data_IF_552236848888
#
_entry.id   IF_552236848888
#
_cell.length_a   1.000
_cell.length_b   1.000
_cell.length_c   1.000
_cell.angle_alpha   90.00
_cell.angle_beta   90.00
_cell.angle_gamma   90.00
#
_symmetry.space_group_name_H-M   'P 1'
#
loop_
_entity.id
_entity.type
_entity.pdbx_description
1 polymer ?
#
# COMPACT_ATOMS: atom_id res chain seq x y z
N UNK A 1 24.09 -17.33 -20.99
CA UNK A 1 22.50 -17.34 -21.04
C UNK A 1 21.99 -18.40 -19.78
N UNK A 2 21.80 -17.79 -18.49
CA UNK A 2 20.94 -18.65 -17.20
C UNK A 2 19.49 -18.22 -17.62
N UNK A 3 19.05 -19.69 -18.05
CA UNK A 3 17.55 -19.40 -18.32
C UNK A 3 17.06 -19.26 -16.72
N UNK A 4 16.24 -18.01 -16.55
CA UNK A 4 16.04 -17.91 -15.46
C UNK A 4 15.07 -18.88 -14.82
N UNK A 5 15.49 -19.32 -13.83
CA UNK A 5 14.56 -20.19 -13.00
C UNK A 5 13.67 -19.64 -12.07
N UNK A 6 13.04 -19.11 -12.49
CA UNK A 6 12.07 -17.67 -11.75
C UNK A 6 10.73 -18.86 -11.87
N UNK A 7 10.14 -19.49 -10.77
CA UNK A 7 8.08 -19.70 -10.60
C UNK A 7 7.54 -18.08 -11.10
N UNK A 8 7.12 -18.06 -12.26
CA UNK A 8 6.42 -16.94 -12.51
C UNK A 8 4.79 -17.27 -12.39
N UNK A 9 3.90 -16.95 -11.85
CA UNK A 9 2.53 -17.30 -11.82
C UNK A 9 1.40 -16.07 -11.99
N UNK A 10 0.07 -15.89 -12.28
CA UNK A 10 -0.52 -14.77 -12.37
C UNK A 10 -1.96 -15.16 -11.94
N UNK A 11 -2.60 -14.34 -11.03
CA UNK A 11 -3.99 -14.58 -10.71
C UNK A 11 -4.84 -13.76 -11.24
N UNK A 12 -5.84 -14.10 -12.01
CA UNK A 12 -7.02 -13.02 -12.46
C UNK A 12 -7.68 -12.15 -11.62
N UNK A 13 -8.10 -11.19 -12.25
CA UNK A 13 -8.94 -10.20 -11.65
C UNK A 13 -10.83 -11.02 -11.09
N UNK A 14 -10.65 -11.84 -12.02
CA UNK A 14 -12.07 -12.88 -11.76
C UNK A 14 -11.59 -13.62 -10.94
N UNK A 15 -12.63 -14.44 -10.39
CA UNK A 15 -12.72 -15.57 -9.49
C UNK A 15 -12.79 -16.84 -10.47
N UNK A 16 -12.35 -17.91 -10.26
CA UNK A 16 -11.80 -18.41 -9.24
C UNK A 16 -10.30 -17.77 -8.80
N UNK A 17 -9.66 -17.03 -7.48
CA UNK A 17 -8.43 -16.62 -7.09
C UNK A 17 -7.16 -17.49 -7.39
N UNK A 18 -7.15 -18.21 -8.63
CA UNK A 18 -5.67 -19.30 -8.55
C UNK A 18 -4.65 -18.78 -9.23
N UNK A 19 -3.74 -19.18 -8.79
CA UNK A 19 -2.21 -18.78 -9.06
C UNK A 19 -1.99 -19.56 -10.62
N UNK A 20 -1.69 -19.21 -11.54
CA UNK A 20 -1.70 -19.85 -12.80
C UNK A 20 -0.27 -19.44 -13.31
N UNK A 21 0.53 -21.03 -13.89
CA UNK A 21 1.84 -20.45 -14.46
C UNK A 21 1.33 -19.78 -15.39
N UNK A 22 2.61 -18.66 -15.74
CA UNK A 22 2.35 -17.50 -16.74
C UNK A 22 4.04 -17.41 -16.98
N UNK A 23 4.17 -17.31 -18.75
CA UNK A 23 5.55 -17.30 -19.27
C UNK A 23 5.64 -15.75 -19.60
N UNK A 24 7.22 -15.21 -19.01
CA UNK A 24 8.14 -14.63 -19.34
C UNK A 24 7.32 -13.32 -19.85
N UNK A 25 7.04 -13.96 -21.74
CA UNK A 25 6.86 -13.04 -22.47
C UNK A 25 5.11 -12.77 -22.13
N UNK A 26 4.79 -13.06 -21.47
CA UNK A 26 3.05 -12.75 -21.15
C UNK A 26 3.05 -11.66 -19.78
N UNK A 27 3.71 -12.07 -19.31
CA UNK A 27 3.71 -11.01 -17.65
C UNK A 27 3.18 -9.58 -18.22
N UNK A 28 3.95 -9.13 -19.23
CA UNK A 28 3.66 -7.67 -19.02
C UNK A 28 2.26 -7.44 -19.18
N UNK A 29 1.64 -8.22 -20.74
CA UNK A 29 0.22 -7.84 -21.41
C UNK A 29 -0.66 -8.45 -20.38
N UNK A 30 -0.40 -9.68 -19.14
CA UNK A 30 -1.23 -9.75 -18.39
C UNK A 30 -1.20 -8.71 -17.29
N UNK A 31 -0.03 -8.25 -16.81
CA UNK A 31 -0.57 -6.95 -15.83
C UNK A 31 -1.54 -6.01 -16.65
N UNK A 32 -0.94 -5.60 -17.58
CA UNK A 32 -2.30 -4.33 -18.15
C UNK A 32 -3.50 -4.96 -18.18
N UNK A 33 -3.91 -6.07 -18.42
CA UNK A 33 -5.01 -6.51 -18.28
C UNK A 33 -6.22 -6.85 -16.75
N UNK A 34 -4.99 -6.58 -15.76
CA UNK A 34 -5.38 -6.30 -14.57
C UNK A 34 -5.09 -8.05 -14.12
N UNK A 35 -4.16 -8.32 -14.47
CA UNK A 35 -3.54 -9.89 -13.73
C UNK A 35 -2.77 -9.50 -12.77
N UNK A 36 -2.62 -10.19 -11.35
CA UNK A 36 -1.81 -9.83 -10.34
C UNK A 36 -0.38 -10.87 -10.78
N UNK A 37 0.50 -10.82 -11.17
CA UNK A 37 2.15 -11.48 -11.42
C UNK A 37 2.93 -11.60 -9.62
N UNK A 38 3.18 -12.89 -9.98
CA UNK A 38 3.70 -13.04 -8.69
C UNK A 38 5.29 -14.19 -9.31
N UNK A 39 6.27 -13.52 -8.74
CA UNK A 39 7.80 -13.85 -9.08
C UNK A 39 8.47 -14.76 -8.14
N UNK A 40 8.64 -15.64 -7.86
CA UNK A 40 9.11 -16.53 -6.81
C UNK A 40 10.40 -17.40 -7.59
N UNK A 41 11.11 -17.54 -6.12
CA UNK A 41 12.39 -18.15 -6.76
C UNK A 41 13.59 -17.67 -8.00
N UNK A 42 13.53 -16.48 -7.70
CA UNK A 42 14.45 -15.97 -8.70
C UNK A 42 15.92 -15.22 -8.27
N UNK A 43 16.72 -16.56 -8.76
CA UNK A 43 18.10 -15.63 -8.56
C UNK A 43 18.33 -14.25 -9.01
N UNK A 44 17.77 -13.71 -9.22
CA UNK A 44 18.08 -11.83 -10.16
C UNK A 44 17.75 -11.61 -8.86
N UNK A 45 16.32 -11.61 -8.32
CA UNK A 45 15.75 -11.37 -7.68
C UNK A 45 16.51 -11.12 -6.29
N UNK A 46 17.18 -12.15 -5.88
CA UNK A 46 17.36 -12.44 -4.16
C UNK A 46 18.95 -12.15 -4.42
N UNK A 47 19.84 -11.79 -5.37
CA UNK A 47 21.19 -11.21 -5.55
C UNK A 47 21.10 -9.63 -5.25
N UNK A 48 20.07 -8.80 -5.87
CA UNK A 48 19.60 -7.75 -5.57
C UNK A 48 19.10 -7.48 -4.81
N UNK A 49 18.50 -8.45 -3.66
CA UNK A 49 17.63 -8.09 -2.45
C UNK A 49 19.12 -8.49 -1.55
N UNK A 50 19.87 -9.04 -1.66
CA UNK A 50 20.83 -9.02 -0.77
C UNK A 50 22.06 -8.15 -0.84
N UNK A 51 22.33 -7.27 -2.30
CA UNK A 51 22.97 -6.18 -2.17
C UNK A 51 22.55 -5.13 -1.63
N UNK A 52 20.84 -4.97 -1.65
CA UNK A 52 19.71 -3.93 -1.17
C UNK A 52 20.17 -3.44 0.47
N UNK A 53 19.94 -5.38 1.24
CA UNK A 53 20.35 -5.41 2.35
C UNK A 53 22.00 -5.02 2.46
N UNK A 54 22.56 -5.40 1.90
CA UNK A 54 23.84 -5.31 2.55
C UNK A 54 24.02 -4.08 2.33
N UNK A 55 23.57 -3.15 2.14
CA UNK A 55 23.36 -1.27 1.92
C UNK A 55 23.04 -0.52 3.05
N UNK A 56 21.49 -1.39 2.87
CA UNK A 56 20.51 -0.99 4.59
C UNK A 56 20.97 -1.31 5.60
N UNK A 57 22.02 -2.84 5.95
CA UNK A 57 22.86 -3.09 7.61
C UNK A 57 23.50 -2.51 7.47
N UNK A 58 24.47 -2.43 6.70
CA UNK A 58 25.87 -1.62 6.62
C UNK A 58 25.74 -0.23 7.01
N UNK A 59 24.73 0.57 6.71
CA UNK A 59 24.02 1.86 6.74
C UNK A 59 23.91 2.28 8.54
N UNK A 60 22.90 1.08 8.81
CA UNK A 60 22.36 0.53 10.36
C UNK A 60 23.58 0.56 10.84
N UNK A 61 24.09 -0.99 10.90
CA UNK A 61 25.81 -0.83 11.89
C UNK A 61 26.46 0.12 12.01
N UNK A 62 26.54 0.61 11.02
CA UNK A 62 27.55 2.12 11.37
C UNK A 62 27.07 3.74 11.74
N UNK A 63 25.18 3.28 12.01
CA UNK A 63 24.54 4.31 12.29
C UNK A 63 24.46 4.09 14.15
N UNK A 64 25.02 2.83 14.13
CA UNK A 64 24.67 2.59 15.36
C UNK A 64 25.28 1.25 15.71
N UNK A 65 26.39 1.37 16.46
CA UNK A 65 27.52 0.07 16.34
C UNK A 65 27.37 -0.57 17.49
N UNK A 66 26.10 -0.71 18.28
CA UNK A 66 25.92 -1.80 19.11
C UNK A 66 24.95 -2.48 18.76
N UNK A 67 24.54 -2.78 17.58
CA UNK A 67 23.35 -3.35 17.02
C UNK A 67 24.12 -3.99 15.44
N UNK A 68 24.38 -5.35 15.27
CA UNK A 68 24.65 -6.20 14.34
C UNK A 68 23.14 -6.92 13.74
N UNK A 69 22.86 -6.16 12.55
CA UNK A 69 21.27 -6.51 11.79
C UNK A 69 21.78 -7.57 10.90
N UNK A 70 21.28 -8.43 10.64
CA UNK A 70 21.35 -9.60 9.63
C UNK A 70 20.17 -9.78 8.89
N UNK A 71 19.00 -9.11 9.59
CA UNK A 71 17.63 -9.02 8.83
C UNK A 71 16.88 -8.28 9.29
N UNK A 72 15.86 -7.28 8.63
CA UNK A 72 14.58 -6.86 8.78
C UNK A 72 14.17 -7.12 9.99
N UNK A 73 13.81 -8.47 10.27
CA UNK A 73 12.92 -8.57 11.50
C UNK A 73 13.44 -8.26 13.09
N UNK A 74 12.48 -8.05 13.80
CA UNK A 74 12.75 -7.13 15.17
C UNK A 74 13.28 -5.87 15.11
N UNK A 75 13.84 -5.45 13.72
CA UNK A 75 14.45 -3.93 14.33
C UNK A 75 13.69 -2.75 14.85
N UNK A 76 12.18 -3.05 15.34
CA UNK A 76 12.00 -2.39 16.11
C UNK A 76 12.39 -2.84 17.55
N UNK A 77 12.60 -3.77 17.84
CA UNK A 77 13.30 -3.66 19.18
C UNK A 77 14.65 -3.15 19.34
N UNK A 78 15.19 -2.56 18.30
CA UNK A 78 16.52 -2.03 18.37
C UNK A 78 16.56 -0.13 18.31
N UNK A 79 15.39 0.07 17.08
CA UNK A 79 15.11 1.56 17.01
C UNK A 79 13.80 1.70 17.28
N UNK A 80 13.55 3.15 17.55
CA UNK A 80 12.47 3.52 17.91
C UNK A 80 12.07 4.72 17.25
N UNK A 81 10.51 5.00 17.24
CA UNK A 81 10.42 6.29 16.97
C UNK A 81 11.78 7.03 15.44
N UNK A 82 11.83 8.33 15.99
CA UNK A 82 12.90 9.06 15.27
C UNK A 82 14.04 8.74 14.60
N UNK A 83 14.66 7.24 15.23
CA UNK A 83 15.41 6.32 15.01
C UNK A 83 15.25 5.76 13.94
N UNK A 84 14.10 5.50 13.95
CA UNK A 84 13.55 3.95 12.63
C UNK A 84 13.15 5.26 11.52
N UNK A 85 12.82 6.18 11.73
CA UNK A 85 12.57 7.50 10.50
C UNK A 85 13.58 7.85 10.06
N UNK A 86 14.80 7.99 10.86
CA UNK A 86 16.06 8.87 10.35
C UNK A 86 16.85 8.05 9.84
N UNK A 87 16.74 6.46 9.82
CA UNK A 87 18.09 5.19 9.23
C UNK A 87 16.87 4.91 7.77
N UNK A 88 15.65 5.19 7.79
CA UNK A 88 14.71 5.10 6.74
C UNK A 88 15.40 6.07 5.58
N UNK A 89 14.99 6.84 6.56
CA UNK A 89 15.75 8.12 5.40
C UNK A 89 16.62 7.96 5.09
N UNK A 90 17.95 7.96 5.65
CA UNK A 90 19.30 7.76 5.08
C UNK A 90 19.11 6.70 4.04
N UNK A 91 18.35 5.13 4.44
CA UNK A 91 18.51 3.91 3.58
C UNK A 91 17.62 4.47 2.19
N UNK A 92 16.83 4.93 2.53
CA UNK A 92 16.12 5.43 0.99
C UNK A 92 17.50 6.21 0.24
N UNK A 93 17.79 6.93 0.53
CA UNK A 93 18.96 8.22 -0.13
C UNK A 93 20.02 7.34 -0.52
N UNK A 94 20.23 6.38 0.18
CA UNK A 94 21.87 5.61 -0.02
C UNK A 94 21.60 4.52 -1.23
N UNK A 95 20.18 3.86 -1.45
CA UNK A 95 20.02 3.06 -2.10
C UNK A 95 19.05 3.51 -3.08
N UNK A 96 18.42 5.09 -3.51
CA UNK A 96 18.05 5.21 -5.08
C UNK A 96 19.04 5.22 -6.02
N UNK A 97 19.88 5.09 -6.06
CA UNK A 97 20.72 5.29 -7.48
C UNK A 97 20.71 3.88 -7.99
N UNK A 98 20.81 2.83 -6.70
CA UNK A 98 20.95 1.42 -6.87
C UNK A 98 19.70 0.84 -7.04
N UNK A 99 18.45 1.67 -6.43
CA UNK A 99 17.02 0.89 -6.95
C UNK A 99 17.11 1.65 -8.19
N UNK A 100 17.29 2.34 -8.87
CA UNK A 100 16.61 3.21 -10.21
C UNK A 100 17.30 2.23 -11.20
N UNK A 101 18.68 1.82 -11.19
CA UNK A 101 19.38 0.83 -11.96
C UNK A 101 18.75 -0.41 -11.56
N UNK A 102 18.60 -1.02 -10.54
CA UNK A 102 17.89 -2.53 -10.34
C UNK A 102 16.58 -2.53 -11.61
N UNK A 103 15.72 -1.12 -11.13
CA UNK A 103 14.70 -1.46 -12.00
C UNK A 103 14.75 -1.18 -13.63
N UNK A 104 15.57 -0.38 -13.78
CA UNK A 104 16.28 -0.69 -15.57
C UNK A 104 16.48 -2.47 -15.61
N UNK A 105 17.40 -2.18 -14.95
CA UNK A 105 18.13 -4.29 -15.39
C UNK A 105 16.50 -4.96 -15.22
N UNK A 106 16.03 -5.07 -13.98
CA UNK A 106 14.32 -5.95 -14.28
C UNK A 106 13.61 -5.98 -15.65
N UNK A 107 13.29 -4.60 -15.92
CA UNK A 107 12.59 -4.23 -17.31
C UNK A 107 13.34 -4.65 -18.10
N UNK A 108 14.87 -4.37 -18.65
CA UNK A 108 15.81 -4.56 -19.86
C UNK A 108 16.49 -6.25 -19.83
N UNK A 109 16.62 -6.92 -18.79
CA UNK A 109 17.49 -8.03 -18.52
C UNK A 109 16.68 -9.05 -18.12
N UNK A 110 15.80 -8.95 -16.90
CA UNK A 110 14.80 -9.94 -16.63
C UNK A 110 13.59 -10.46 -17.40
N UNK A 111 12.90 -9.16 -17.46
CA UNK A 111 11.69 -9.18 -18.95
C UNK A 111 11.70 -9.30 -20.28
N UNK A 112 13.46 -9.10 -20.04
CA UNK A 112 13.44 -8.64 -21.73
C UNK A 112 13.24 -8.01 -22.68
N UNK A 113 12.67 -6.67 -22.02
CA UNK A 113 11.72 -6.20 -22.92
C UNK A 113 12.64 -5.00 -24.03
N UNK A 114 13.03 -4.80 -24.69
CA UNK A 114 13.89 -3.82 -25.43
C UNK A 114 13.91 -2.84 -25.79
N UNK A 115 12.34 -2.36 -25.93
CA UNK A 115 11.88 -0.52 -26.43
C UNK A 115 11.87 -0.10 -25.37
N UNK A 116 12.04 1.24 -25.38
CA UNK A 116 11.84 2.60 -24.96
C UNK A 116 10.77 2.18 -23.65
N UNK A 117 11.64 2.48 -22.53
CA UNK A 117 10.22 2.44 -21.32
C UNK A 117 10.77 3.89 -20.43
N UNK A 118 10.13 4.46 -18.79
CA UNK A 118 10.42 5.42 -18.36
C UNK A 118 10.33 4.50 -16.81
N UNK A 119 11.42 4.93 -15.82
CA UNK A 119 11.53 4.42 -14.72
C UNK A 119 10.57 5.58 -14.17
N UNK A 120 10.48 5.67 -12.63
CA UNK A 120 9.53 6.41 -11.64
C UNK A 120 10.78 6.86 -10.92
N UNK A 121 11.16 8.45 -10.65
CA UNK A 121 11.57 8.31 -9.50
C UNK A 121 12.30 8.28 -8.10
N UNK A 122 10.79 8.16 -7.51
CA UNK A 122 10.94 8.05 -6.17
C UNK A 122 10.88 6.20 -5.67
N UNK A 123 11.68 5.70 -5.44
CA UNK A 123 11.95 4.29 -4.98
C UNK A 123 11.68 4.23 -3.84
N UNK A 124 10.65 3.29 -3.18
CA UNK A 124 10.11 3.61 -1.61
C UNK A 124 10.71 2.41 -0.96
N UNK A 125 11.22 3.13 0.30
CA UNK A 125 11.57 1.44 1.34
C UNK A 125 10.24 1.92 2.21
N UNK A 126 9.45 1.02 2.43
CA UNK A 126 8.46 0.62 3.68
C UNK A 126 8.69 -0.82 4.53
N UNK A 127 9.03 0.36 5.20
CA UNK A 127 9.40 0.14 6.59
C UNK A 127 7.96 -0.02 7.74
N UNK A 128 7.42 -1.36 8.35
CA UNK A 128 6.71 -1.56 9.03
C UNK A 128 6.77 -2.24 10.01
N UNK A 129 6.57 -1.60 11.11
CA UNK A 129 6.77 -2.51 12.41
C UNK A 129 5.04 -2.86 12.74
N UNK A 130 5.39 -3.79 13.92
CA UNK A 130 4.08 -4.40 14.58
C UNK A 130 3.19 -3.44 15.18
N UNK A 131 1.94 -3.03 14.94
CA UNK A 131 1.15 -2.19 15.09
C UNK A 131 1.25 -1.78 16.59
N UNK A 132 1.67 -2.09 17.31
CA UNK A 132 1.90 -2.00 18.80
C UNK A 132 3.07 -0.73 18.72
N UNK A 133 3.90 -1.24 18.28
CA UNK A 133 5.34 0.02 18.37
C UNK A 133 5.06 0.91 17.58
N UNK A 134 3.59 0.85 16.42
CA UNK A 134 3.35 2.04 15.44
C UNK A 134 2.40 3.17 16.80
N UNK A 135 1.45 2.65 17.56
CA UNK A 135 0.78 2.87 17.69
C UNK A 135 1.42 3.63 19.29
N UNK A 136 2.61 3.32 19.55
CA UNK A 136 3.42 4.20 20.76
C UNK A 136 4.45 5.06 19.85
N UNK A 137 4.21 4.75 18.37
CA UNK A 137 5.27 6.15 18.18
C UNK A 137 4.55 6.94 16.76
N UNK A 138 3.09 6.91 17.05
CA UNK A 138 2.14 7.34 16.29
C UNK A 138 2.74 8.89 15.36
N UNK A 139 2.69 10.04 16.72
CA UNK A 139 2.83 11.17 16.43
C UNK A 139 3.54 11.40 14.94
N UNK A 140 5.56 10.57 15.19
CA UNK A 140 6.38 10.41 14.55
C UNK A 140 6.04 9.98 13.10
N UNK A 141 5.48 8.37 12.69
CA UNK A 141 5.13 7.80 12.08
C UNK A 141 4.29 8.55 10.97
N UNK A 142 2.40 9.01 11.19
CA UNK A 142 1.77 9.12 11.09
C UNK A 142 2.16 10.24 9.95
N UNK A 143 2.98 10.98 9.87
CA UNK A 143 3.15 12.44 8.32
C UNK A 143 4.23 11.47 7.06
N UNK A 144 4.13 10.02 7.54
CA UNK A 144 4.61 8.83 6.59
C UNK A 144 4.16 8.23 6.19
N UNK A 145 3.26 8.18 5.57
CA UNK A 145 2.27 7.38 5.09
C UNK A 145 2.53 6.60 3.52
N UNK A 146 2.62 5.15 3.55
CA UNK A 146 2.98 4.39 3.02
C UNK A 146 4.55 4.07 2.84
N UNK A 147 5.36 4.84 3.87
CA UNK A 147 6.60 4.41 4.05
C UNK A 147 6.59 3.40 5.41
N UNK A 148 6.25 4.19 6.70
CA UNK A 148 5.70 3.71 8.11
C UNK A 148 4.31 3.34 8.72
N UNK A 149 4.12 4.77 8.08
CA UNK A 149 2.29 4.01 8.08
C UNK A 149 1.38 3.54 6.87
N UNK A 150 0.59 2.34 7.45
CA UNK A 150 0.23 1.63 6.55
C UNK A 150 -0.91 2.50 5.60
N UNK A 151 -1.01 2.10 4.33
CA UNK A 151 -2.32 2.46 3.77
C UNK A 151 -3.13 2.62 3.84
N UNK A 152 -4.99 2.76 3.93
CA UNK A 152 -5.84 2.27 3.60
C UNK A 152 -6.66 1.98 1.88
N UNK A 153 -7.33 1.60 1.88
CA UNK A 153 -7.58 0.89 0.37
C UNK A 153 -8.02 2.07 -0.49
N UNK A 154 -6.93 1.79 -1.62
CA UNK A 154 -6.38 3.16 -2.49
C UNK A 154 -5.97 2.48 -4.01
N UNK A 155 -6.09 3.31 -5.17
CA UNK A 155 -5.54 3.21 -6.26
C UNK A 155 -4.30 3.91 -6.32
N UNK A 156 -3.18 3.58 -6.82
CA UNK A 156 -1.86 4.01 -6.62
C UNK A 156 -2.29 5.66 -7.67
N UNK A 157 -2.64 5.05 -8.66
CA UNK A 157 -3.32 6.75 -9.61
C UNK A 157 -4.54 7.97 -8.48
N UNK A 158 -4.82 7.70 -7.77
CA UNK A 158 -5.96 8.75 -7.30
C UNK A 158 -4.98 9.70 -6.50
N UNK A 159 -5.33 11.34 -6.26
CA UNK A 159 -5.36 12.14 -5.49
C UNK A 159 -4.26 13.27 -6.57
N UNK A 160 -4.19 12.74 -7.94
CA UNK A 160 -3.02 12.96 -8.83
C UNK A 160 -1.61 12.15 -8.25
N UNK A 161 -1.73 11.26 -8.33
CA UNK A 161 -0.57 10.06 -7.67
C UNK A 161 0.06 9.65 -9.08
N UNK A 162 0.36 8.57 -9.35
CA UNK A 162 1.09 8.03 -10.17
C UNK A 162 0.40 7.59 -11.74
N UNK A 163 0.63 7.79 -13.26
CA UNK A 163 0.17 7.70 -14.10
C UNK A 163 -0.25 6.42 -14.45
N UNK A 164 -1.95 6.31 -15.17
CA UNK A 164 -2.72 5.16 -14.89
C UNK A 164 -1.55 4.00 -15.87
N UNK A 165 -0.29 4.28 -16.80
CA UNK A 165 0.06 3.61 -17.30
C UNK A 165 1.28 2.98 -16.21
N UNK A 166 1.16 3.00 -14.96
CA UNK A 166 2.16 2.54 -14.12
C UNK A 166 2.29 1.24 -13.70
N UNK A 167 3.18 0.59 -13.52
CA UNK A 167 2.94 -0.76 -13.18
C UNK A 167 3.86 -0.57 -11.66
N UNK A 168 3.73 -1.23 -10.66
CA UNK A 168 4.29 -1.29 -9.62
C UNK A 168 5.28 -2.81 -9.79
N UNK A 169 6.22 -2.58 -8.86
CA UNK A 169 7.09 -3.78 -8.63
C UNK A 169 7.05 -3.79 -7.25
N UNK A 170 6.84 -4.30 -6.63
CA UNK A 170 6.78 -4.34 -4.91
C UNK A 170 7.16 -5.70 -4.24
N UNK A 171 8.43 -5.85 -4.23
CA UNK A 171 9.87 -6.51 -3.58
C UNK A 171 9.82 -6.73 -2.29
N UNK A 172 9.70 -8.25 -1.67
CA UNK A 172 9.99 -8.55 -0.37
C UNK A 172 11.25 -8.20 -0.58
N UNK A 173 11.92 -8.03 1.01
CA UNK A 173 13.72 -7.50 1.21
C UNK A 173 13.74 -8.44 1.90
N UNK A 174 13.22 -9.35 2.87
CA UNK A 174 12.99 -10.14 3.92
C UNK A 174 11.58 -10.65 4.22
N UNK A 175 11.26 -11.79 4.60
CA UNK A 175 10.18 -12.58 5.05
C UNK A 175 8.74 -11.37 5.61
N UNK A 176 8.02 -11.72 3.96
CA UNK A 176 6.55 -10.95 4.70
C UNK A 176 5.65 -12.45 4.75
N UNK A 177 4.92 -12.43 5.64
CA UNK A 177 4.10 -13.28 6.60
C UNK A 177 2.59 -12.92 6.43
N UNK A 178 1.64 -13.84 6.31
CA UNK A 178 0.29 -13.26 6.85
C UNK A 178 -0.20 -12.60 7.76
N UNK A 179 -0.30 -11.25 7.88
CA UNK A 179 -0.80 -10.73 8.73
C UNK A 179 0.34 -9.56 9.30
N UNK A 180 0.94 -9.89 8.02
CA UNK A 180 1.78 -8.11 7.37
C UNK A 180 1.90 -7.92 5.95
N UNK A 181 1.04 -8.54 5.49
CA UNK A 181 1.70 -8.59 3.79
C UNK A 181 0.85 -7.30 3.24
N UNK A 182 0.48 -7.17 2.07
CA UNK A 182 -0.26 -6.55 1.27
C UNK A 182 -1.49 -7.20 0.89
N UNK A 183 -2.71 -6.53 0.24
CA UNK A 183 -4.14 -6.95 0.09
C UNK A 183 -4.44 -6.28 -0.85
N UNK A 184 -5.01 -7.10 -1.97
CA UNK A 184 -5.69 -6.93 -3.17
C UNK A 184 -7.13 -7.13 -3.19
N UNK A 185 -7.86 -6.08 -3.69
CA UNK A 185 -8.94 -6.47 -4.33
C UNK A 185 -9.11 -7.21 -5.90
N UNK A 186 -8.77 -7.94 -6.55
CA UNK A 186 -9.36 -8.12 -7.86
C UNK A 186 -10.60 -8.30 -8.26
N UNK A 187 -11.59 -8.15 -7.51
CA UNK A 187 -13.09 -7.94 -7.98
C UNK A 187 -13.34 -6.67 -8.36
N UNK A 188 -12.65 -5.77 -7.99
CA UNK A 188 -12.66 -4.30 -8.30
C UNK A 188 -11.99 -3.47 -8.88
N UNK A 189 -11.20 -4.46 -10.29
CA UNK A 189 -10.34 -4.17 -11.20
C UNK A 189 -11.40 -3.82 -12.24
N UNK A 190 -10.91 -2.60 -13.02
CA UNK A 190 -12.05 -2.39 -14.32
C UNK A 190 -13.07 -1.53 -13.66
N UNK A 191 -13.62 -1.88 -12.42
CA UNK A 191 -14.98 -1.08 -11.96
C UNK A 191 -14.43 0.41 -11.54
N UNK A 192 -15.60 1.65 -11.75
CA UNK A 192 -15.46 2.55 -11.46
C UNK A 192 -15.72 2.70 -9.97
N UNK A 193 -15.09 3.37 -9.35
CA UNK A 193 -14.98 3.55 -7.66
C UNK A 193 -15.09 4.78 -8.04
N UNK A 194 -16.14 5.36 -7.25
CA UNK A 194 -16.59 7.24 -6.56
C UNK A 194 -15.10 7.37 -5.68
N UNK A 195 -14.74 8.64 -6.03
CA UNK A 195 -13.80 9.20 -4.78
C UNK A 195 -14.31 10.36 -4.76
N UNK A 196 -14.61 10.51 -3.39
CA UNK A 196 -14.84 11.95 -2.68
C UNK A 196 -13.40 12.90 -3.75
N UNK A 197 -14.08 14.30 -3.29
CA UNK A 197 -13.70 14.95 -4.51
C UNK A 197 -11.96 15.87 -3.34
N UNK A 198 -11.85 15.43 -2.88
CA UNK A 198 -10.48 15.35 -1.08
C UNK A 198 -10.04 14.34 -1.11
N UNK A 199 -10.42 13.28 -1.31
CA UNK A 199 -9.51 11.99 -0.50
C UNK A 199 -8.88 10.85 -1.87
N UNK A 200 -7.83 10.18 -1.14
CA UNK A 200 -6.80 9.52 -1.98
C UNK A 200 -6.97 8.12 -1.38
N UNK A 201 -8.40 7.47 -0.81
CA UNK A 201 -8.31 6.67 -0.42
C UNK A 201 -9.80 6.14 -0.17
N UNK A 202 -10.37 4.96 -0.52
CA UNK A 202 -11.84 4.64 -0.74
C UNK A 202 -12.69 5.32 0.31
N UNK A 203 -14.21 5.47 -0.06
CA UNK A 203 -15.22 5.65 1.17
C UNK A 203 -15.23 4.30 1.79
N UNK A 204 -15.87 5.02 3.08
CA UNK A 204 -15.94 3.75 3.82
C UNK A 204 -16.37 2.89 4.22
N UNK A 205 -18.04 3.27 3.03
CA UNK A 205 -18.80 2.22 2.59
C UNK A 205 -19.04 1.60 1.70
N UNK A 206 -17.97 1.95 0.42
CA UNK A 206 -17.90 1.15 -0.61
C UNK A 206 -17.46 -0.32 -0.21
N UNK A 207 -18.46 -1.50 -1.22
CA UNK A 207 -18.39 -2.54 -1.44
C UNK A 207 -17.05 -3.13 -1.25
N UNK A 208 -16.54 -3.67 -0.21
CA UNK A 208 -15.14 -4.36 -0.53
C UNK A 208 -15.59 -6.28 0.26
N UNK A 209 -14.57 -6.71 -0.44
CA UNK A 209 -15.22 -8.71 -0.28
C UNK A 209 -13.67 -9.13 0.14
N UNK A 210 -13.39 -9.78 0.71
CA UNK A 210 -12.41 -10.83 1.53
C UNK A 210 -11.25 -10.07 0.43
N UNK A 211 -10.17 -9.52 0.80
CA UNK A 211 -8.99 -9.46 0.07
C UNK A 211 -7.95 -10.96 0.08
N UNK A 212 -6.82 -10.58 -1.42
CA UNK A 212 -6.13 -11.65 -1.62
C UNK A 212 -4.95 -10.90 -1.03
N UNK A 213 -4.19 -11.91 -0.02
CA UNK A 213 -2.71 -11.50 0.52
C UNK A 213 -1.69 -12.34 -0.03
N UNK A 214 -0.55 -12.37 0.90
CA UNK A 214 0.61 -13.70 -0.07
C UNK A 214 1.43 -13.87 1.46
N UNK A 215 1.86 -14.62 1.40
CA UNK A 215 3.22 -15.13 2.05
C UNK A 215 4.07 -14.58 1.42
N UNK A 216 5.21 -14.72 1.27
CA UNK A 216 6.36 -14.08 0.21
C UNK A 216 7.68 -14.27 0.73
N UNK A 217 8.58 -14.82 0.30
CA UNK A 217 10.35 -15.03 1.13
C UNK A 217 11.16 -13.63 0.13
N UNK A 218 12.41 -13.81 0.58
CA UNK A 218 12.90 -12.36 0.47
C UNK A 218 13.78 -12.87 -1.21
N UNK A 219 12.92 -11.70 -1.76
CA UNK A 219 13.26 -11.27 -3.14
C UNK A 219 11.54 -11.97 -4.29
N UNK A 220 11.12 -12.60 -3.39
CA UNK A 220 9.84 -12.51 -3.83
C UNK A 220 8.65 -11.44 -4.42
N UNK A 221 8.20 -11.72 -5.70
CA UNK A 221 7.53 -10.25 -6.20
C UNK A 221 6.71 -10.13 -6.81
N UNK A 222 5.55 -8.63 -6.87
CA UNK A 222 4.17 -9.03 -6.99
C UNK A 222 4.86 -7.42 -7.97
N UNK A 223 4.06 -8.04 -9.43
CA UNK A 223 3.91 -7.20 -10.60
C UNK A 223 2.63 -6.87 -10.31
N UNK A 224 2.16 -5.70 -10.76
CA UNK A 224 0.60 -4.88 -10.77
C UNK A 224 0.13 -3.51 -11.17
N UNK A 225 -0.79 -3.40 -12.09
CA UNK A 225 -0.78 -1.87 -12.32
C UNK A 225 -1.72 -0.98 -11.19
N UNK A 226 -0.65 0.02 -11.29
CA UNK A 226 -1.32 1.39 -10.40
C UNK A 226 -2.89 1.20 -10.30
N UNK A 227 -3.58 0.76 -11.04
CA UNK A 227 -5.16 0.98 -11.20
C UNK A 227 -5.38 -0.54 -9.90
N UNK A 228 -4.85 -1.50 -9.79
CA UNK A 228 -5.19 -2.07 -8.78
C UNK A 228 -5.88 -1.65 -7.40
N UNK A 229 -6.82 -1.82 -6.85
CA UNK A 229 -7.23 -1.30 -5.30
C UNK A 229 -6.58 -2.28 -4.70
N UNK A 230 -5.77 -1.80 -3.93
CA UNK A 230 -5.02 -2.57 -2.55
C UNK A 230 -4.72 -1.61 -1.79
N UNK A 231 -4.01 -2.05 -0.29
CA UNK A 231 -3.98 -1.81 0.93
C UNK A 231 -3.11 -2.27 1.28
N UNK A 232 -2.29 -1.83 2.45
CA UNK A 232 -1.32 -2.60 3.52
C UNK A 232 -2.24 -3.64 4.45
N UNK A 233 -1.87 -4.42 4.82
CA UNK A 233 -1.96 -5.45 5.73
C UNK A 233 -1.82 -5.06 6.98
N UNK A 234 -2.51 -4.87 8.30
CA UNK A 234 -2.04 -4.29 9.79
C UNK A 234 -1.05 -5.34 10.05
N UNK A 235 0.26 -4.34 10.02
CA UNK A 235 0.48 -5.69 10.78
C UNK A 235 0.80 -6.69 12.17
N UNK A 236 0.23 -7.52 12.53
CA UNK A 236 -0.03 -7.98 13.44
C UNK A 236 0.70 -9.19 14.23
N UNK A 237 2.06 -9.28 13.35
CA UNK A 237 2.93 -10.04 13.31
C UNK A 237 4.60 -9.52 14.58
N UNK A 238 5.17 -10.12 14.71
CA UNK A 238 6.02 -9.90 15.63
C UNK A 238 7.05 -9.49 15.32
N UNK A 239 7.05 -9.23 13.72
CA UNK A 239 8.02 -8.50 12.53
C UNK A 239 8.32 -7.98 11.94
N UNK A 240 9.23 -6.64 12.29
CA UNK A 240 9.37 -5.79 11.31
C UNK A 240 9.47 -6.32 9.72
N UNK A 241 8.65 -5.85 8.99
CA UNK A 241 8.75 -5.85 7.47
C UNK A 241 9.69 -4.88 6.86
N UNK A 242 9.97 -5.21 6.11
CA UNK A 242 10.43 -4.34 4.70
C UNK A 242 10.38 -4.80 3.38
N UNK A 243 9.91 -3.91 2.59
CA UNK A 243 10.07 -4.48 0.96
C UNK A 243 10.19 -3.41 0.91
N UNK A 244 10.77 -3.36 -1.00
CA UNK A 244 10.76 -1.91 -1.87
C UNK A 244 10.01 -1.91 -2.97
N UNK A 245 9.33 -0.64 -3.15
CA UNK A 245 8.47 -0.90 -4.01
C UNK A 245 9.43 0.26 -5.14
N UNK A 246 9.40 0.06 -6.46
CA UNK A 246 10.03 0.68 -7.66
C UNK A 246 8.48 0.95 -8.82
N UNK A 247 8.60 1.38 -9.39
CA UNK A 247 7.46 2.02 -10.50
C UNK A 247 8.34 1.97 -12.13
N UNK A 248 7.77 1.34 -12.87
CA UNK A 248 8.11 1.77 -14.34
C UNK A 248 6.89 1.79 -15.41
N UNK A 249 6.72 2.15 -16.17
CA UNK A 249 5.95 2.52 -17.37
C UNK A 249 6.57 2.37 -19.11
N UNK A 250 5.58 1.66 -19.71
CA UNK A 250 5.81 1.07 -21.02
C UNK A 250 5.76 2.05 -22.03
N UNK A 251 5.01 3.33 -21.43
CA UNK A 251 4.48 4.46 -22.76
C UNK A 251 5.17 5.69 -21.47
N UNK A 252 4.75 6.86 -22.53
CA UNK A 252 5.36 8.15 -21.42
C UNK A 252 4.06 8.57 -20.55
N UNK A 253 4.96 8.05 -19.29
CA UNK A 253 3.32 8.49 -18.23
C UNK A 253 2.95 9.39 -18.32
N UNK A 254 1.63 9.78 -18.35
CA UNK A 254 0.80 11.32 -17.87
C UNK A 254 0.11 11.34 -17.02
N UNK A 255 0.80 12.96 -16.28
CA UNK A 255 -0.09 12.89 -14.84
C UNK A 255 -1.54 12.74 -15.09
N UNK A 256 -2.33 12.57 -14.14
CA UNK A 256 -3.33 12.74 -14.12
C UNK A 256 -3.92 13.79 -13.51
N UNK A 257 -3.17 14.47 -12.40
CA UNK A 257 -3.55 15.91 -11.99
C UNK A 257 -2.07 16.92 -12.17
N UNK A 258 -2.09 18.05 -12.05
CA UNK A 258 -0.95 18.96 -11.75
C UNK A 258 -0.69 18.74 -10.43
N UNK A 259 -1.03 18.05 -9.51
CA UNK A 259 -0.80 18.34 -7.53
C UNK A 259 0.53 18.20 -7.02
N UNK A 260 0.69 16.77 -7.85
CA UNK A 260 1.94 16.06 -7.51
C UNK A 260 2.70 15.42 -8.49
N UNK A 261 3.30 16.70 -9.23
CA UNK A 261 3.93 16.31 -10.67
C UNK A 261 5.24 15.41 -10.03
N UNK A 262 5.70 14.12 -10.78
CA UNK A 262 6.76 13.51 -10.27
C UNK A 262 7.69 13.50 -11.32
N UNK A 263 8.67 12.95 -11.35
CA UNK A 263 9.89 12.94 -12.72
C UNK A 263 9.89 11.21 -13.01
N UNK A 264 9.94 11.18 -14.34
CA UNK A 264 10.19 10.17 -14.72
C UNK A 264 11.49 9.57 -15.53
N UNK A 265 12.34 9.19 -15.74
CA UNK A 265 13.55 8.60 -16.01
C UNK A 265 13.39 7.82 -17.73
N UNK A 266 13.79 8.16 -18.63
CA UNK A 266 13.89 7.06 -19.59
C UNK A 266 15.29 6.50 -19.73
N UNK A 267 14.86 4.81 -19.84
CA UNK A 267 16.08 4.21 -19.48
C UNK A 267 16.74 4.03 -20.10
N UNK A 268 16.99 4.68 -21.46
CA UNK A 268 18.10 4.83 -22.11
C UNK A 268 19.01 5.84 -21.72
N UNK A 269 18.91 6.32 -20.88
CA UNK A 269 19.94 7.55 -20.34
C UNK A 269 20.62 6.92 -18.55
N UNK A 270 19.72 6.29 -17.91
CA UNK A 270 20.04 5.89 -16.54
C UNK A 270 21.18 5.40 -16.40
N UNK A 271 21.84 4.55 -16.75
CA UNK A 271 23.60 3.99 -16.96
C UNK A 271 24.50 4.35 -17.65
N UNK A 272 24.26 5.70 -18.34
CA UNK A 272 25.37 6.27 -19.33
C UNK A 272 25.51 7.65 -18.62
N UNK A 273 26.61 8.26 -19.02
CA UNK A 273 27.13 9.33 -18.47
C UNK A 273 26.25 10.85 -18.94
N UNK A 274 25.04 10.37 -19.80
CA UNK A 274 24.24 11.08 -20.08
C UNK A 274 22.95 10.96 -18.92
N UNK A 275 23.24 10.64 -17.55
CA UNK A 275 21.94 10.34 -16.82
C UNK A 275 21.46 11.50 -16.45
N UNK A 276 21.58 12.83 -16.69
CA UNK A 276 21.26 14.03 -16.41
C UNK A 276 19.92 14.44 -17.17
N UNK A 277 20.47 14.04 -18.71
CA UNK A 277 19.52 14.04 -19.82
C UNK A 277 17.59 13.14 -19.32
N UNK A 278 17.95 12.16 -18.47
CA UNK A 278 16.99 11.49 -18.24
C UNK A 278 15.75 11.41 -17.90
N UNK A 279 16.01 12.76 -16.95
CA UNK A 279 14.55 13.34 -16.54
C UNK A 279 13.99 14.79 -17.89
N UNK A 280 14.38 15.08 -18.68
CA UNK A 280 14.41 16.44 -19.67
C UNK A 280 13.12 16.24 -19.89
N UNK A 281 12.67 15.07 -20.84
CA UNK A 281 11.09 15.28 -21.24
C UNK A 281 10.06 15.01 -20.36
N UNK A 282 10.34 14.53 -19.14
CA UNK A 282 9.66 15.03 -17.35
C UNK A 282 9.26 16.53 -17.51
N UNK A 283 10.55 17.53 -17.24
CA UNK A 283 10.30 18.59 -16.88
C UNK A 283 10.02 19.48 -18.03
N UNK A 284 10.08 19.18 -19.12
CA UNK A 284 9.12 20.04 -20.27
C UNK A 284 7.96 18.97 -20.94
N UNK A 285 7.20 18.34 -19.53
CA UNK A 285 5.91 17.79 -19.89
C UNK A 285 4.67 19.29 -19.68
N UNK A 286 3.85 18.76 -20.35
CA UNK A 286 2.71 20.41 -19.87
C UNK A 286 2.17 19.94 -18.59
N UNK A 287 2.40 18.51 -17.67
CA UNK A 287 2.17 18.49 -16.00
C UNK A 287 2.76 19.17 -15.27
N UNK A 288 4.39 19.22 -15.82
CA UNK A 288 5.38 20.14 -15.03
C UNK A 288 5.61 21.32 -15.17
N UNK A 289 4.63 22.10 -16.38
CA UNK A 289 4.82 23.12 -16.49
C UNK A 289 3.13 23.80 -15.74
N UNK A 290 2.01 22.98 -15.10
CA UNK A 290 1.09 22.97 -14.90
C UNK A 290 1.62 23.02 -13.55
N UNK A 291 2.22 22.42 -13.08
CA UNK A 291 2.54 22.13 -11.38
C UNK A 291 3.51 23.10 -11.03
N UNK A 292 4.54 23.76 -11.77
CA UNK A 292 5.17 25.18 -11.71
C UNK A 292 4.09 26.18 -11.36
N UNK A 293 3.33 26.48 -12.50
CA UNK A 293 2.48 27.42 -12.30
C UNK A 293 1.00 27.18 -11.18
N UNK A 294 1.40 26.35 -11.00
CA UNK A 294 0.12 26.19 -9.48
C UNK A 294 0.41 26.73 -8.51
N UNK A 295 2.15 25.79 -8.03
CA UNK A 295 2.97 26.25 -6.80
C UNK A 295 3.80 27.57 -7.13
N UNK A 296 3.72 28.22 -7.69
CA UNK A 296 3.61 29.44 -7.37
C UNK A 296 2.59 29.75 -7.60
N UNK A 297 1.10 29.75 -8.00
CA UNK A 297 0.06 30.73 -7.18
C UNK A 297 -0.42 30.04 -5.76
N UNK A 298 0.14 29.01 -5.76
CA UNK A 298 0.14 28.97 -4.06
C UNK A 298 0.95 29.47 -3.15
N UNK A 299 2.58 29.39 -3.65
CA UNK A 299 3.11 30.37 -2.97
C UNK A 299 2.97 32.31 -2.57
N UNK A 300 2.19 32.67 -3.47
CA UNK A 300 1.84 33.69 -4.01
C UNK A 300 0.53 33.94 -2.96
N UNK A 301 -0.41 32.91 -2.91
CA UNK A 301 -0.68 33.28 -1.66
C UNK A 301 -0.75 32.93 -0.84
N UNK A 302 0.26 31.75 -0.48
CA UNK A 302 1.12 31.89 0.79
C UNK A 302 1.48 32.88 1.29
N UNK A 303 1.88 33.87 0.49
CA UNK A 303 2.65 35.23 0.92
C UNK A 303 1.74 36.12 1.42
N UNK A 304 0.62 36.38 0.54
CA UNK A 304 -0.25 36.89 0.83
C UNK A 304 -1.34 36.56 2.17
N UNK A 305 -1.74 35.14 2.32
CA UNK A 305 -2.58 35.22 3.33
C UNK A 305 -1.49 35.11 4.80
N UNK A 306 -0.09 34.86 4.84
CA UNK A 306 0.97 35.08 5.97
C UNK A 306 0.93 37.29 5.91
N UNK A 307 0.74 37.80 4.86
CA UNK A 307 0.34 39.18 5.36
C UNK A 307 -0.81 39.72 5.80
N UNK A 308 -1.65 38.95 5.59
CA UNK A 308 -3.39 39.36 5.63
C UNK A 308 -3.36 38.64 7.19
N UNK A 309 -2.81 37.33 7.29
CA UNK A 309 -2.97 37.00 9.11
C UNK A 309 -2.26 37.22 10.21
N UNK A 310 -1.07 38.79 9.31
CA UNK A 310 0.18 38.99 10.24
C UNK A 310 -0.94 40.66 10.83
N UNK A 311 -2.00 41.02 10.35
CA UNK A 311 -2.81 41.93 10.20
C UNK A 311 -4.36 41.38 10.86
N UNK A 312 -4.66 40.32 10.71
CA UNK A 312 -6.26 39.93 11.18
C UNK A 312 -5.74 38.50 10.90
N UNK A 313 -5.98 38.02 12.72
CA UNK A 313 -5.74 36.18 12.98
C UNK A 313 -7.42 36.15 12.60
N UNK A 314 -7.75 34.85 11.63
CA UNK A 314 -8.75 34.24 11.54
C UNK A 314 -9.05 33.04 12.37
N UNK A 315 -10.39 32.69 13.41
CA UNK A 315 -10.67 31.37 13.76
C UNK A 315 -10.93 30.69 12.72
N UNK A 316 -10.51 29.69 12.78
CA UNK A 316 -11.03 28.58 11.97
C UNK A 316 -12.67 28.02 12.58
N UNK A 317 -13.80 27.67 11.37
CA UNK A 317 -15.15 26.79 12.03
C UNK A 317 -14.78 25.12 11.35
N UNK A 318 -15.15 24.55 12.98
CA UNK A 318 -15.33 23.18 13.19
C UNK A 318 -16.37 23.10 11.24
N UNK A 319 -16.16 21.91 10.73
CA UNK A 319 -16.59 21.76 9.98
C UNK A 319 -17.46 20.02 10.31
N UNK A 320 -18.22 19.76 10.94
CA UNK A 320 -19.16 19.01 11.09
C UNK A 320 -19.91 18.06 9.44
N UNK A 321 -18.94 16.73 8.72
CA UNK A 321 -20.07 16.95 8.00
C UNK A 321 -20.76 15.41 8.49
N UNK A 322 -22.60 15.56 8.22
CA UNK A 322 -22.75 14.36 8.46
C UNK A 322 -23.85 13.66 7.06
N UNK A 323 -23.37 12.46 7.42
CA UNK A 323 -23.50 11.85 5.59
C UNK A 323 -24.65 10.68 6.05
N UNK A 324 -26.25 10.90 5.74
CA UNK A 324 -27.24 10.45 6.23
C UNK A 324 -27.09 9.58 4.94
N UNK A 325 -27.15 7.90 5.42
CA UNK A 325 -27.41 6.83 4.11
C UNK A 325 -28.52 5.77 5.16
N UNK A 326 -29.95 5.11 4.99
CA UNK A 326 -30.23 3.96 5.11
C UNK A 326 -30.42 3.30 4.14
N UNK A 327 -30.14 2.44 4.00
CA UNK A 327 -31.07 1.28 2.89
C UNK A 327 -31.37 0.18 4.20
N UNK A 328 -32.79 0.40 4.77
CA UNK A 328 -33.53 -0.80 4.83
C UNK A 328 -33.54 -2.04 4.10
N UNK A 329 -32.92 -3.62 4.95
CA UNK A 329 -32.63 -4.69 4.01
C UNK A 329 -33.55 -5.37 4.92
N UNK A 330 -34.07 -6.18 3.94
CA UNK A 330 -34.92 -7.38 4.44
C UNK A 330 -34.51 -8.98 5.26
N UNK A 331 -34.68 -8.62 6.65
CA UNK A 331 -33.30 -9.76 7.34
C UNK A 331 -34.38 -11.30 7.32
N UNK A 332 -33.68 -11.19 6.62
CA UNK A 332 -33.85 -13.23 6.05
C UNK A 332 -32.26 -14.00 5.66
N UNK A 333 -31.75 -14.33 7.22
CA UNK A 333 -30.84 -15.58 7.55
C UNK A 333 -30.15 -16.07 6.20
N UNK A 334 -29.19 -15.97 6.02
CA UNK A 334 -27.62 -16.66 5.45
C UNK A 334 -26.91 -16.25 6.90
N UNK A 335 -26.22 -17.62 7.67
CA UNK A 335 -25.18 -18.03 8.94
C UNK A 335 -23.75 -17.25 7.90
N UNK A 336 -23.23 -16.40 8.83
CA UNK A 336 -22.10 -15.52 8.41
C UNK A 336 -22.12 -14.88 7.49
N UNK A 337 -23.32 -13.83 7.34
CA UNK A 337 -23.62 -12.91 6.10
C UNK A 337 -23.39 -11.50 7.16
N UNK A 338 -22.30 -10.39 7.52
CA UNK A 338 -22.93 -9.74 7.91
C UNK A 338 -24.04 -8.35 7.44
N UNK A 339 -25.03 -7.91 8.37
CA UNK A 339 -25.92 -7.18 8.04
C UNK A 339 -26.12 -5.96 8.61
N UNK A 340 -26.52 -4.46 8.23
CA UNK A 340 -26.24 -3.43 8.66
C UNK A 340 -27.78 -3.25 9.73
N UNK A 341 -27.83 -3.56 10.95
CA UNK A 341 -29.10 -3.19 11.53
C UNK A 341 -29.02 -1.63 11.85
N UNK A 342 -28.13 -0.74 11.92
CA UNK A 342 -28.03 0.67 12.17
C UNK A 342 -27.34 1.45 11.31
N UNK A 343 -27.02 2.90 11.77
CA UNK A 343 -25.80 4.36 11.12
C UNK A 343 -24.78 3.36 12.71
N UNK A 344 -24.98 2.60 13.10
CA UNK A 344 -23.75 2.26 13.99
C UNK A 344 -23.60 0.71 14.61
N UNK A 345 -24.45 -0.18 14.34
CA UNK A 345 -24.38 -1.05 14.50
C UNK A 345 -24.18 -2.26 13.33
N UNK A 346 -23.95 -3.46 13.39
CA UNK A 346 -23.58 -4.16 12.35
C UNK A 346 -24.01 -5.36 13.03
N UNK A 347 -24.68 -6.40 12.76
CA UNK A 347 -25.58 -7.89 13.13
C UNK A 347 -24.86 -9.39 12.44
N UNK A 348 -24.73 -10.37 12.82
CA UNK A 348 -23.99 -11.39 12.23
C UNK A 348 -24.81 -12.10 12.79
N UNK A 349 -25.90 -13.48 11.86
CA UNK A 349 -26.30 -14.72 12.50
C UNK A 349 -25.08 -15.69 12.71
N UNK A 350 -25.04 -16.36 13.56
CA UNK A 350 -23.99 -17.61 13.82
C UNK A 350 -24.74 -19.03 14.34
N UNK A 351 -24.28 -19.70 14.23
CA UNK A 351 -24.87 -21.21 14.62
C UNK A 351 -25.33 -21.12 15.98
N UNK A 352 -24.57 -20.59 17.36
CA UNK A 352 -24.88 -19.91 18.16
C UNK A 352 -25.76 -18.61 18.86
N UNK A 353 -26.37 -18.01 17.45
CA UNK A 353 -27.30 -17.50 18.27
C UNK A 353 -26.39 -15.99 16.85
N UNK A 354 -27.23 -14.84 17.28
CA UNK A 354 -27.07 -13.83 16.79
C UNK A 354 -26.44 -12.73 17.85
N UNK A 355 -24.87 -11.80 16.94
CA UNK A 355 -24.45 -11.77 17.81
C UNK A 355 -24.37 -9.87 16.81
N UNK A 356 -24.32 -8.58 17.54
CA UNK A 356 -24.01 -7.77 17.40
C UNK A 356 -22.85 -7.13 17.92
N UNK A 357 -22.55 -6.07 16.85
CA UNK A 357 -21.10 -5.37 17.04
C UNK A 357 -21.04 -3.45 16.44
N UNK A 358 -20.27 -3.15 16.82
CA UNK A 358 -19.79 -1.46 15.87
C UNK A 358 -19.77 -1.71 14.56
N UNK A 359 -20.17 -1.00 13.73
CA UNK A 359 -20.57 -0.84 12.44
C UNK A 359 -19.16 -0.43 11.85
N UNK A 360 -18.12 0.39 12.97
CA UNK A 360 -16.90 0.57 12.28
C UNK A 360 -15.72 0.39 12.70
N UNK A 361 -14.73 -0.29 12.30
CA UNK A 361 -13.48 -0.60 12.61
C UNK A 361 -13.07 0.16 13.73
N UNK A 362 -12.25 0.09 15.02
CA UNK A 362 -11.91 1.26 15.76
C UNK A 362 -10.13 1.01 15.61
N UNK A 363 -9.55 0.46 14.20
CA UNK A 363 -8.65 1.05 13.77
C UNK A 363 -8.68 2.27 12.90
N UNK A 364 -9.19 2.21 11.97
CA UNK A 364 -9.17 3.36 10.88
C UNK A 364 -10.61 3.73 10.06
N UNK A 365 -11.72 3.42 11.25
CA UNK A 365 -13.03 3.43 10.87
C UNK A 365 -13.89 3.06 9.43
N UNK A 366 -12.72 2.03 8.80
CA UNK A 366 -13.16 0.93 7.94
C UNK A 366 -14.73 0.32 8.26
N UNK A 367 -15.54 0.15 7.19
CA UNK A 367 -16.88 -0.15 7.27
C UNK A 367 -17.24 -2.01 7.69
N UNK A 368 -17.06 -2.37 8.88
CA UNK A 368 -17.06 -3.37 9.43
C UNK A 368 -18.28 -4.49 8.32
N UNK A 369 -19.23 -3.76 8.04
CA UNK A 369 -20.52 -4.28 7.02
C UNK A 369 -19.86 -5.14 5.95
N UNK A 370 -19.22 -4.66 5.32
CA UNK A 370 -17.95 -4.73 4.03
C UNK A 370 -16.68 -5.89 4.72
N UNK A 371 -17.17 -6.25 5.86
CA UNK A 371 -15.64 -7.44 6.33
C UNK A 371 -16.44 -8.80 5.68
N UNK A 372 -15.30 -9.73 6.50
CA UNK A 372 -15.73 -11.25 6.20
C UNK A 372 -15.60 -11.89 7.17
N UNK A 373 -16.41 -13.19 7.17
CA UNK A 373 -16.08 -13.90 8.70
C UNK A 373 -15.46 -14.94 8.31
N UNK A 374 -14.71 -15.70 9.05
CA UNK A 374 -14.06 -16.41 8.88
C UNK A 374 -13.28 -17.45 10.18
N UNK A 375 -13.59 -18.60 10.43
CA UNK A 375 -13.02 -19.45 11.43
C UNK A 375 -13.46 -18.81 12.75
N UNK A 376 -14.64 -18.28 13.28
CA UNK A 376 -15.18 -17.69 14.32
C UNK A 376 -14.56 -16.29 14.43
N UNK A 377 -14.28 -15.75 13.21
CA UNK A 377 -13.29 -14.31 13.53
C UNK A 377 -14.22 -13.12 12.87
N UNK A 378 -14.25 -12.32 12.52
CA UNK A 378 -14.46 -11.28 11.83
C UNK A 378 -13.27 -10.43 11.41
N UNK A 379 -12.97 -10.42 10.08
CA UNK A 379 -12.32 -9.40 9.52
C UNK A 379 -12.95 -7.95 8.66
N UNK A 380 -12.08 -7.09 9.26
CA UNK A 380 -12.10 -5.37 8.49
C UNK A 380 -11.68 -5.95 6.95
N UNK A 381 -12.34 -5.40 6.32
CA UNK A 381 -11.83 -5.18 4.78
C UNK A 381 -10.98 -4.71 4.63
N UNK A 382 -10.13 -3.90 5.03
CA UNK A 382 -9.78 -2.28 4.85
C UNK A 382 -8.22 -2.58 4.83
N UNK A 383 -7.72 -3.54 6.03
CA UNK A 383 -6.78 -4.10 6.79
C UNK A 383 -6.48 -5.44 7.55
N UNK A 384 -7.45 -5.92 7.27
CA UNK A 384 -7.59 -7.58 7.30
C UNK A 384 -7.51 -7.63 8.72
N UNK A 385 -7.38 -6.48 10.08
CA UNK A 385 -7.71 -7.17 11.07
C UNK A 385 -8.90 -7.97 11.75
N UNK A 386 -8.12 -8.89 12.21
CA UNK A 386 -9.26 -9.84 12.65
C UNK A 386 -9.89 -9.62 14.32
N UNK A 387 -11.17 -9.88 14.55
CA UNK A 387 -11.54 -9.87 15.94
C UNK A 387 -12.41 -11.01 16.05
N UNK A 388 -12.06 -11.50 17.51
CA UNK A 388 -12.56 -13.08 17.80
C UNK A 388 -14.58 -12.65 18.11
N UNK A 389 -14.95 -13.60 17.66
CA UNK A 389 -16.83 -13.36 17.42
C UNK A 389 -17.02 -13.76 19.08
N UNK A 390 -16.03 -14.51 19.83
CA UNK A 390 -16.71 -14.89 20.61
C UNK A 390 -16.37 -13.66 21.63
N UNK A 391 -15.67 -13.58 21.79
CA UNK A 391 -14.61 -12.60 22.74
C UNK A 391 -14.35 -11.18 22.13
N UNK A 392 -14.75 -10.75 21.17
CA UNK A 392 -14.54 -9.41 20.41
C UNK A 392 -13.04 -8.90 20.33
N UNK A 393 -12.25 -9.77 21.46
CA UNK A 393 -10.81 -8.80 21.17
C UNK A 393 -10.21 -9.27 19.62
N UNK A 394 -9.45 -8.61 19.64
CA UNK A 394 -8.34 -8.23 18.30
C UNK A 394 -7.53 -9.31 18.22
N UNK A 395 -6.48 -9.47 16.74
CA UNK A 395 -5.24 -10.47 16.66
C UNK A 395 -4.56 -9.01 17.05
N UNK A 396 -4.44 -8.17 17.61
CA UNK A 396 -3.57 -6.81 17.69
C UNK A 396 -3.55 -5.89 18.74
N UNK A 397 -2.55 -6.27 19.89
CA UNK A 397 -2.51 -5.68 21.08
C UNK A 397 -2.90 -4.39 21.04
N UNK A 398 -2.58 -3.51 20.55
CA UNK A 398 -2.62 -1.93 20.30
C UNK A 398 -4.31 -1.41 19.80
N UNK A 399 -5.10 -2.59 19.25
CA UNK A 399 -6.34 -2.38 19.59
C UNK A 399 -7.52 -2.46 20.13
N UNK A 400 -8.64 -1.44 20.91
CA UNK A 400 -9.59 -2.26 21.40
C UNK A 400 -10.23 -3.45 20.94
N UNK A 401 -11.09 -4.09 22.09
CA UNK A 401 -11.66 -5.03 21.43
C UNK A 401 -12.83 -4.16 20.83
N UNK A 402 -13.70 -4.78 20.31
CA UNK A 402 -15.12 -4.54 19.56
C UNK A 402 -16.51 -5.16 20.92
N UNK A 403 -17.23 -4.25 21.36
CA UNK A 403 -18.47 -4.54 22.32
C UNK A 403 -19.24 -5.01 21.34
N UNK A 404 -19.36 -6.43 21.61
CA UNK A 404 -20.22 -7.40 21.15
C UNK A 404 -21.62 -7.88 22.27
N UNK A 405 -22.65 -7.70 21.65
CA UNK A 405 -24.28 -7.86 22.27
C UNK A 405 -24.52 -9.65 21.62
N UNK A 406 -24.52 -10.39 22.52
CA UNK A 406 -24.95 -11.94 22.27
C UNK A 406 -26.24 -12.43 22.52
N UNK A 407 -27.37 -12.54 21.22
CA UNK A 407 -28.69 -13.17 21.66
C UNK A 407 -28.52 -14.37 21.09
N UNK A 408 -28.74 -15.64 22.25
CA UNK A 408 -28.59 -16.32 22.67
C UNK A 408 -29.79 -17.17 22.02
N UNK A 409 -30.09 -17.86 21.14
CA UNK A 409 -31.87 -18.28 21.09
C UNK A 409 -32.35 -18.72 22.54
N UNK A 410 -33.72 -18.87 23.03
CA UNK A 410 -34.34 -19.50 24.17
C UNK A 410 -33.89 -20.97 23.56
N UNK A 411 -33.84 -21.74 24.55
CA UNK A 411 -34.20 -23.36 24.16
C UNK A 411 -35.59 -23.50 23.92
#
# INVERSE_FOLDING_TARGET
MLVNQAKITAISPQPPYQERSCSLEEVLSRVQQGEIIIIRDSEFMKEKVQQFNQIAFDAINKSHPDIELQSWKKLHLYLQGEQLLGINQKINQLTEPFLLQWAKEFVSDFLQYRDRFYLYSDTIVRTFVPYQVFAENQSTFLPHLGTLQLQSPHRDSWGGGFAETAINLWIATDEVLLGNSMLFYPQQWGKHIPLPTAITHIERNHPLEKPLRFALQPGDTLLFSVEHLHSSEINTTEDTRCAVTMRFSLTFPQSPSFDQWRSWYDSRWVSTRWKWLAQARSHFSHAHIGYRLKNQKKRWQRIKNHLQNRFFPQTTPEKTESLNITPNVDLKAHPHVIQIKDAHTCVVNTEDGMIEFPRYCPHQGGDLAQGYIEEGKLYCAWHNLAFDLETGKPNCAGIPPLSLNKQIPNP
#
